data_IF_376917443250
#
_entry.id   IF_376917443250
#
_cell.length_a   1.000
_cell.length_b   1.000
_cell.length_c   1.000
_cell.angle_alpha   90.00
_cell.angle_beta   90.00
_cell.angle_gamma   90.00
#
_symmetry.space_group_name_H-M   'P 1'
#
loop_
_entity.id
_entity.type
_entity.pdbx_description
1 polymer ?
#
# COMPACT_ATOMS: atom_id res chain seq x y z
N UNK A 1 1.28 -8.66 19.94
CA UNK A 1 2.81 -8.20 18.87
C UNK A 1 1.63 -7.12 17.77
N UNK A 2 1.64 -8.15 16.54
CA UNK A 2 0.93 -7.29 15.05
C UNK A 2 -0.72 -6.72 15.52
N UNK A 3 -0.97 -7.46 16.12
CA UNK A 3 -2.42 -7.25 16.61
C UNK A 3 -2.62 -6.06 17.34
N UNK A 4 -1.53 -5.96 18.31
CA UNK A 4 -1.73 -4.35 18.79
C UNK A 4 -1.54 -3.16 18.30
N UNK A 5 -0.30 -3.29 16.91
CA UNK A 5 0.22 -2.52 16.54
C UNK A 5 -1.08 -2.13 15.62
N UNK A 6 -1.75 -3.18 14.94
CA UNK A 6 -2.97 -2.62 14.16
C UNK A 6 -4.03 -1.76 14.92
N UNK A 7 -4.25 -1.91 16.18
CA UNK A 7 -5.50 -1.41 17.08
C UNK A 7 -4.84 -0.08 17.29
N UNK A 8 -3.39 -0.13 17.53
CA UNK A 8 -3.03 1.46 17.78
C UNK A 8 -2.71 2.12 16.56
N UNK A 9 -2.51 1.88 15.33
CA UNK A 9 -2.95 2.50 14.20
C UNK A 9 -4.25 3.24 14.13
N UNK A 10 -5.27 2.21 14.15
CA UNK A 10 -6.08 2.34 14.03
C UNK A 10 -7.05 3.66 15.06
N UNK A 11 -6.36 3.46 16.06
CA UNK A 11 -6.16 4.42 17.38
C UNK A 11 -5.51 5.85 16.77
N UNK A 12 -4.66 5.63 16.78
CA UNK A 12 -3.63 7.17 16.52
C UNK A 12 -3.78 7.57 15.25
N UNK A 13 -4.32 6.76 14.01
CA UNK A 13 -4.56 7.71 12.85
C UNK A 13 -5.88 7.43 12.29
N UNK A 14 -6.34 8.64 11.63
CA UNK A 14 -8.09 8.17 10.90
C UNK A 14 -7.81 7.30 9.78
N UNK A 15 -7.59 5.81 10.41
CA UNK A 15 -6.88 5.29 8.95
C UNK A 15 -8.51 4.54 7.96
N UNK A 16 -8.16 5.28 6.79
CA UNK A 16 -9.83 5.02 6.07
C UNK A 16 -10.37 3.41 5.59
N UNK A 17 -8.81 3.07 4.97
CA UNK A 17 -8.73 1.61 4.63
C UNK A 17 -7.94 1.06 4.82
N UNK A 18 -7.43 -0.23 5.06
CA UNK A 18 -6.55 -1.14 5.56
C UNK A 18 -6.18 -2.69 4.12
N UNK A 19 -5.46 -2.89 3.61
CA UNK A 19 -5.48 -4.23 2.77
C UNK A 19 -4.65 -4.78 3.60
N UNK A 20 -4.99 -5.60 3.57
CA UNK A 20 -3.60 -7.12 4.02
C UNK A 20 -4.28 -8.08 2.60
N UNK A 21 -2.71 -9.00 3.37
CA UNK A 21 -2.54 -10.04 2.13
C UNK A 21 -3.44 -11.35 3.20
N UNK A 22 -4.25 -12.18 2.49
CA UNK A 22 -4.85 -12.96 3.50
C UNK A 22 -3.70 -14.36 3.48
N UNK A 23 -3.22 -14.65 2.56
CA UNK A 23 -2.63 -16.46 3.18
C UNK A 23 -1.33 -15.83 4.49
N UNK A 24 -1.73 -16.72 5.39
CA UNK A 24 -0.74 -17.47 6.95
C UNK A 24 -1.54 -16.25 7.92
N UNK A 25 -2.61 -15.32 7.22
CA UNK A 25 -3.51 -14.13 8.31
C UNK A 25 -4.76 -14.44 8.26
N UNK A 26 -5.71 -15.46 8.02
CA UNK A 26 -7.07 -15.57 7.38
C UNK A 26 -7.44 -14.82 9.00
N UNK A 27 -7.23 -15.67 10.08
CA UNK A 27 -7.74 -15.65 11.30
C UNK A 27 -7.69 -14.29 12.11
N UNK A 28 -6.80 -13.51 12.11
CA UNK A 28 -6.16 -12.37 12.27
C UNK A 28 -6.52 -10.92 11.68
N UNK A 29 -7.14 -11.39 9.97
CA UNK A 29 -7.70 -10.36 9.40
C UNK A 29 -9.07 -10.47 9.22
N UNK A 30 -9.80 -11.61 10.08
CA UNK A 30 -10.94 -11.82 10.18
C UNK A 30 -11.40 -10.62 11.93
N UNK A 31 -10.31 -11.15 12.69
CA UNK A 31 -10.79 -10.35 13.89
C UNK A 31 -10.37 -8.98 13.35
N UNK A 32 -9.52 -8.51 12.97
CA UNK A 32 -9.16 -6.75 12.46
C UNK A 32 -10.72 -6.34 11.38
N UNK A 33 -10.98 -6.79 10.71
CA UNK A 33 -12.48 -6.63 10.03
C UNK A 33 -13.77 -6.49 10.78
N UNK A 34 -13.54 -7.72 11.88
CA UNK A 34 -14.26 -7.55 12.92
C UNK A 34 -14.53 -6.16 14.05
N UNK A 35 -12.75 -5.65 14.20
CA UNK A 35 -12.96 -4.80 15.47
C UNK A 35 -13.46 -3.24 14.36
N UNK A 36 -12.61 -3.03 13.29
CA UNK A 36 -12.81 -2.18 12.51
C UNK A 36 -13.92 -2.38 10.90
N UNK A 37 -14.59 -2.63 11.17
CA UNK A 37 -15.87 -2.86 10.06
C UNK A 37 -15.60 -1.86 9.14
N UNK A 38 -15.79 -2.32 7.84
CA UNK A 38 -15.40 -1.88 6.49
C UNK A 38 -14.39 -0.80 5.94
N UNK A 39 -13.38 -1.18 7.04
CA UNK A 39 -12.15 -0.41 6.91
C UNK A 39 -10.84 -1.94 6.81
N UNK A 40 -11.11 -2.67 6.66
CA UNK A 40 -10.14 -4.10 6.75
C UNK A 40 -10.27 -4.93 5.30
N UNK A 41 -9.60 -5.03 4.39
CA UNK A 41 -10.45 -6.02 3.76
C UNK A 41 -9.29 -6.37 2.80
N UNK A 42 -9.44 -7.89 2.83
CA UNK A 42 -8.25 -8.81 1.72
C UNK A 42 -7.88 -8.16 0.62
N UNK A 43 -6.95 -8.02 0.84
CA UNK A 43 -5.75 -8.08 -0.61
C UNK A 43 -5.42 -9.15 -1.20
N UNK A 44 -5.76 -9.95 -2.07
CA UNK A 44 -4.90 -11.24 -2.88
C UNK A 44 -3.66 -10.62 -3.64
N UNK A 45 -2.56 -10.76 -3.34
CA UNK A 45 -1.25 -10.40 -3.62
C UNK A 45 -0.66 -11.21 -4.77
N UNK A 46 -1.39 -12.83 -5.01
CA UNK A 46 -1.19 -13.70 -5.93
C UNK A 46 -2.45 -13.34 -6.98
N UNK A 47 -2.89 -12.36 -6.93
CA UNK A 47 -3.66 -12.19 -8.42
C UNK A 47 -2.92 -10.93 -9.22
N UNK A 48 -2.10 -11.77 -9.68
CA UNK A 48 -1.33 -11.21 -10.30
C UNK A 48 -1.65 -9.71 -11.35
N UNK A 49 -2.93 -9.82 -12.28
CA UNK A 49 -2.87 -8.86 -13.07
C UNK A 49 -3.58 -7.82 -11.72
N UNK A 50 -4.15 -8.03 -11.22
CA UNK A 50 -4.80 -6.78 -9.96
C UNK A 50 -3.84 -6.28 -9.28
N UNK A 51 -2.18 -7.05 -8.93
CA UNK A 51 -1.16 -6.56 -8.00
C UNK A 51 -0.69 -6.13 -9.40
N UNK A 52 -0.12 -6.50 -10.68
CA UNK A 52 0.43 -5.46 -11.48
C UNK A 52 -0.02 -4.68 -12.11
N UNK A 53 -1.44 -3.90 -11.82
CA UNK A 53 -1.75 -2.52 -12.03
C UNK A 53 -1.39 -1.31 -10.61
N UNK A 54 -1.39 -2.46 -9.63
CA UNK A 54 -1.19 -1.74 -8.12
C UNK A 54 0.40 -1.40 -7.71
N UNK A 55 1.35 -1.99 -8.26
CA UNK A 55 2.81 -2.18 -8.60
C UNK A 55 2.80 -0.96 -9.79
N UNK A 56 2.67 -0.99 -10.93
CA UNK A 56 2.78 0.50 -11.69
C UNK A 56 1.88 1.48 -11.17
N UNK A 57 1.15 1.58 -10.87
CA UNK A 57 0.41 2.54 -10.18
C UNK A 57 1.06 3.20 -8.95
N UNK A 58 1.83 3.15 -7.92
CA UNK A 58 2.42 2.91 -7.09
C UNK A 58 4.23 3.69 -7.65
N UNK A 59 4.49 2.95 -8.82
CA UNK A 59 5.64 3.44 -9.51
C UNK A 59 5.67 5.03 -10.23
N UNK A 60 4.48 4.91 -10.78
CA UNK A 60 4.04 6.26 -11.54
C UNK A 60 3.81 7.46 -9.85
N UNK A 61 3.06 7.00 -9.36
CA UNK A 61 3.00 8.19 -7.72
C UNK A 61 4.59 8.06 -7.58
N UNK A 62 5.06 7.70 -7.39
CA UNK A 62 6.55 7.56 -7.14
C UNK A 62 7.46 8.73 -8.26
N UNK A 63 7.26 7.89 -9.34
CA UNK A 63 8.04 9.24 -10.41
C UNK A 63 7.57 10.54 -10.68
N UNK A 64 6.00 10.43 -10.66
CA UNK A 64 5.57 11.76 -10.53
C UNK A 64 5.99 12.80 -8.98
N UNK A 65 6.31 12.15 -8.00
CA UNK A 65 6.22 12.69 -6.73
C UNK A 65 4.92 12.84 -6.08
N UNK A 66 3.90 12.00 -6.07
CA UNK A 66 2.28 11.72 -5.60
C UNK A 66 2.42 11.37 -4.40
N UNK A 67 3.68 10.41 -4.12
CA UNK A 67 3.83 9.41 -2.76
C UNK A 67 5.44 10.02 -2.21
N UNK A 68 5.37 10.07 -0.89
CA UNK A 68 6.98 10.01 -0.29
C UNK A 68 6.57 9.61 1.36
N UNK A 69 7.96 9.77 1.68
CA UNK A 69 7.57 9.57 3.09
C UNK A 69 9.11 10.18 3.54
N UNK A 70 8.25 10.75 5.18
CA UNK A 70 9.40 11.23 5.86
C UNK A 70 11.18 10.43 6.04
N UNK A 71 11.86 11.23 5.95
CA UNK A 71 13.44 10.73 6.29
C UNK A 71 13.10 10.67 7.53
N UNK A 72 12.57 11.60 8.42
CA UNK A 72 13.06 11.48 10.00
C UNK A 72 12.25 10.47 10.78
N UNK A 73 11.43 9.94 9.94
CA UNK A 73 10.97 8.57 10.60
C UNK A 73 11.28 7.57 10.99
N UNK A 74 11.43 6.74 12.01
CA UNK A 74 12.24 6.02 12.45
C UNK A 74 12.21 4.68 11.76
N UNK A 75 11.72 4.10 10.66
CA UNK A 75 10.99 3.03 10.11
C UNK A 75 11.55 3.55 8.61
N UNK A 76 12.33 4.97 8.55
CA UNK A 76 12.55 5.26 6.57
C UNK A 76 13.47 4.64 6.22
N UNK A 77 14.58 4.75 6.75
CA UNK A 77 15.66 4.05 6.36
C UNK A 77 15.36 2.06 6.45
N UNK A 78 14.52 1.63 6.63
CA UNK A 78 13.87 -0.04 6.83
C UNK A 78 13.03 0.72 5.28
N UNK A 79 12.29 0.74 5.03
CA UNK A 79 11.23 1.27 4.08
C UNK A 79 12.10 0.98 2.87
N UNK A 80 13.00 2.17 2.71
CA UNK A 80 14.16 2.29 1.89
C UNK A 80 14.96 1.00 1.34
N UNK A 81 15.71 0.12 2.36
CA UNK A 81 16.07 -0.85 2.17
C UNK A 81 15.18 -1.92 1.47
N UNK A 82 13.47 -2.19 1.55
CA UNK A 82 12.90 -2.55 1.29
C UNK A 82 12.67 -2.01 -0.24
N UNK A 83 12.37 -1.37 -0.19
CA UNK A 83 11.97 -1.02 -1.82
C UNK A 83 13.21 -1.44 -2.77
N UNK A 84 14.50 -1.25 -2.00
CA UNK A 84 16.06 -1.12 -2.96
C UNK A 84 16.28 -2.73 -3.12
N UNK A 85 15.48 -3.50 -2.30
CA UNK A 85 15.76 -5.11 -2.41
C UNK A 85 14.10 -5.34 -3.43
N UNK A 86 13.07 -4.41 -3.50
CA UNK A 86 11.90 -5.11 -4.82
C UNK A 86 12.77 -5.04 -5.78
N UNK A 87 12.52 -6.04 -6.49
CA UNK A 87 12.63 -5.89 -8.19
C UNK A 87 11.44 -6.17 -8.84
N UNK A 88 11.60 -6.40 -10.33
CA UNK A 88 10.12 -6.84 -10.62
C UNK A 88 10.20 -7.84 -11.46
N UNK A 89 8.93 -8.78 -11.73
CA UNK A 89 8.86 -9.78 -12.47
C UNK A 89 8.18 -9.72 -13.53
N UNK A 90 8.18 -9.88 -14.58
CA UNK A 90 6.91 -10.11 -15.93
C UNK A 90 6.16 -10.86 -15.82
N UNK A 91 4.79 -10.25 -15.68
CA UNK A 91 3.57 -11.43 -15.66
C UNK A 91 2.94 -12.22 -17.30
N UNK A 92 2.26 -12.92 -17.32
CA UNK A 92 2.03 -13.13 -18.19
C UNK A 92 0.68 -12.21 -18.60
N UNK A 93 0.84 -11.37 -18.01
CA UNK A 93 -0.78 -10.56 -18.19
C UNK A 93 -0.01 -9.36 -19.20
N UNK A 94 -0.69 -8.02 -19.82
CA UNK A 94 -0.44 -7.11 -20.19
C UNK A 94 -1.26 -6.23 -19.61
N UNK A 95 -1.44 -5.07 -20.25
CA UNK A 95 -2.21 -3.38 -20.27
C UNK A 95 -3.55 -3.79 -20.87
N UNK A 96 -4.58 -3.58 -20.60
CA UNK A 96 -5.47 -3.67 -21.04
C UNK A 96 -5.77 -2.79 -22.21
N UNK A 97 -5.65 -0.87 -21.58
CA UNK A 97 -6.24 0.14 -22.41
C UNK A 97 -4.97 1.32 -22.15
N UNK A 98 -5.17 2.09 -22.59
CA UNK A 98 -4.43 3.16 -22.48
C UNK A 98 -3.36 3.33 -23.05
N UNK A 99 -2.31 5.13 -22.85
CA UNK A 99 -1.24 4.88 -23.85
C UNK A 99 -0.10 3.50 -23.86
N UNK A 100 -0.49 2.91 -23.14
CA UNK A 100 0.63 1.31 -22.78
C UNK A 100 -0.10 0.27 -23.06
N UNK A 101 -0.95 0.30 -23.70
CA UNK A 101 -1.87 -1.03 -24.32
C UNK A 101 -1.19 -2.03 -24.90
N UNK A 102 -0.90 -3.44 -24.49
CA UNK A 102 -0.59 -4.32 -25.06
C UNK A 102 1.02 -4.63 -24.15
N UNK A 103 1.39 -3.45 -23.61
CA UNK A 103 2.95 -3.62 -22.92
C UNK A 103 2.69 -4.38 -21.34
N UNK A 104 3.54 -5.31 -20.88
CA UNK A 104 3.73 -6.79 -19.98
C UNK A 104 3.24 -5.49 -18.95
N UNK A 105 2.39 -6.40 -18.06
CA UNK A 105 2.32 -5.82 -16.24
C UNK A 105 3.39 -6.72 -15.58
N UNK A 106 3.97 -5.93 -14.77
CA UNK A 106 5.21 -6.99 -13.83
C UNK A 106 4.77 -6.67 -12.17
N UNK A 107 4.92 -7.95 -11.56
CA UNK A 107 5.02 -7.64 -10.13
C UNK A 107 5.78 -7.50 -9.63
N UNK A 108 6.15 -7.60 -8.10
CA UNK A 108 6.97 -7.42 -7.20
C UNK A 108 7.47 -9.06 -6.89
N UNK A 109 9.42 -8.88 -6.92
CA UNK A 109 9.99 -10.06 -6.79
C UNK A 109 11.04 -10.32 -5.73
N UNK A 110 11.83 -10.57 -4.78
CA UNK A 110 13.02 -10.25 -4.33
C UNK A 110 14.46 -10.55 -5.35
N UNK A 111 14.66 -9.43 -5.38
CA UNK A 111 16.63 -9.11 -6.39
C UNK A 111 17.34 -10.62 -5.60
N UNK A 112 17.59 -10.86 -4.02
CA UNK A 112 18.15 -11.51 -3.48
C UNK A 112 17.19 -12.20 -2.53
N UNK A 113 17.47 -13.61 -2.26
CA UNK A 113 16.71 -14.70 -1.52
C UNK A 113 17.26 -13.90 0.19
N UNK A 114 18.14 -13.12 0.38
CA UNK A 114 18.42 -13.12 1.92
C UNK A 114 17.54 -11.94 2.39
N UNK A 115 17.44 -10.81 1.29
CA UNK A 115 16.67 -9.61 1.66
C UNK A 115 15.09 -9.20 1.97
N UNK A 116 14.38 -8.93 2.87
CA UNK A 116 13.63 -8.75 2.84
C UNK A 116 12.79 -7.25 1.96
N UNK A 117 11.17 -7.46 1.18
CA UNK A 117 10.90 -6.84 0.54
C UNK A 117 9.45 -6.47 1.29
N UNK A 118 8.97 -7.13 2.35
CA UNK A 118 7.88 -7.23 2.55
C UNK A 118 7.06 -5.62 2.47
N UNK A 119 8.25 -4.58 3.51
CA UNK A 119 7.73 -3.10 3.34
C UNK A 119 7.17 -2.37 1.87
N UNK A 120 8.33 -3.10 1.26
CA UNK A 120 7.68 -2.75 -0.71
C UNK A 120 6.22 -2.76 -0.85
N UNK A 121 6.25 -4.26 -0.50
CA UNK A 121 4.39 -4.13 -1.29
C UNK A 121 3.69 -4.27 0.27
N UNK A 122 4.38 -3.59 0.95
CA UNK A 122 3.11 -2.74 2.15
C UNK A 122 2.62 -1.85 1.45
N UNK A 123 3.75 -0.77 1.07
CA UNK A 123 3.61 0.49 0.49
C UNK A 123 2.81 0.41 -0.79
N UNK A 124 2.78 -0.65 -1.98
CA UNK A 124 2.04 -0.67 -2.80
C UNK A 124 0.40 -1.05 -2.58
N UNK A 125 0.41 -1.54 -1.28
CA UNK A 125 -0.79 -2.00 -0.97
C UNK A 125 -1.69 -0.66 -0.16
N UNK A 126 -0.90 -0.14 0.57
CA UNK A 126 -1.32 1.64 1.17
C UNK A 126 -1.22 2.63 -0.38
N UNK A 127 -0.89 2.13 -0.89
CA UNK A 127 -1.05 3.65 -2.06
C UNK A 127 -2.35 3.22 -3.37
N UNK A 128 -3.03 1.70 -2.88
CA UNK A 128 -4.03 1.00 -3.78
C UNK A 128 -5.15 1.23 -2.53
N UNK A 129 -4.82 1.49 -1.44
CA UNK A 129 -6.01 1.36 -0.40
C UNK A 129 -6.41 3.13 -0.65
N UNK A 130 -5.79 3.85 -0.64
CA UNK A 130 -5.36 5.61 -1.11
C UNK A 130 -6.03 5.63 -2.63
N UNK A 131 -5.77 5.45 -3.16
CA UNK A 131 -6.62 5.69 -4.32
C UNK A 131 -7.71 5.29 -4.80
N UNK A 132 -8.21 3.62 -3.70
CA UNK A 132 -9.78 3.16 -3.75
C UNK A 132 -10.22 4.11 -2.98
N UNK A 133 -9.90 4.66 -1.97
CA UNK A 133 -11.29 5.44 -1.02
C UNK A 133 -11.24 6.73 -1.86
N UNK A 134 -10.32 7.63 -2.41
CA UNK A 134 -9.94 8.73 -3.59
C UNK A 134 -11.41 8.54 -4.50
N UNK A 135 -11.31 7.59 -5.18
CA UNK A 135 -11.61 6.96 -6.25
C UNK A 135 -13.69 6.85 -5.60
N UNK A 136 -13.57 6.46 -4.62
CA UNK A 136 -14.88 6.47 -3.63
C UNK A 136 -16.14 8.10 -2.94
N UNK A 137 -14.28 8.93 -3.10
CA UNK A 137 -15.09 10.20 -2.85
C UNK A 137 -14.74 10.83 -1.76
N UNK A 138 -13.81 9.95 -1.39
CA UNK A 138 -13.47 10.54 -0.03
C UNK A 138 -12.30 11.80 -0.30
N UNK A 139 -12.12 12.72 0.54
CA UNK A 139 -11.23 13.90 0.01
C UNK A 139 -10.79 14.55 1.68
N UNK A 140 -9.25 14.55 1.65
CA UNK A 140 -8.64 15.38 2.66
C UNK A 140 -9.25 16.11 3.45
N UNK A 141 -8.93 15.82 4.90
CA UNK A 141 -9.71 17.61 5.71
C UNK A 141 -8.52 18.14 5.68
N UNK A 142 -8.81 19.21 5.49
CA UNK A 142 -7.91 20.53 5.33
C UNK A 142 -7.83 21.18 6.95
N UNK A 143 -6.68 20.94 7.36
CA UNK A 143 -5.98 21.41 8.29
C UNK A 143 -6.21 22.79 8.29
N UNK A 144 -7.27 23.25 9.67
CA UNK A 144 -7.68 24.90 9.39
C UNK A 144 -6.59 25.21 10.50
N UNK A 145 -6.15 25.65 10.05
CA UNK A 145 -4.97 26.77 11.09
C UNK A 145 -5.75 27.39 11.91
N UNK A 146 -5.57 27.38 13.48
CA UNK A 146 -6.25 27.62 14.26
C UNK A 146 -6.49 28.76 13.99
N UNK A 147 -6.76 29.52 14.34
CA UNK A 147 -6.97 31.14 14.10
C UNK A 147 -6.30 31.61 15.41
N UNK A 148 -4.81 32.57 15.42
CA UNK A 148 -4.59 32.91 16.64
C UNK A 148 -5.42 33.94 17.03
N UNK A 149 -5.76 33.49 18.10
CA UNK A 149 -6.45 34.97 18.91
C UNK A 149 -5.71 36.00 19.49
N UNK A 150 -5.71 36.91 18.67
CA UNK A 150 -5.22 37.87 19.23
C UNK A 150 -5.73 38.75 20.59
#
# INVERSE_FOLDING_TARGET
>A
AVDQTVDEDFSRYDCLLMFGDPPYWTDAMGRWAGRHKGRVVEWWTNRYKIMGYAVRAYQEAIASGAVGWSADHPNAADLARHIAAAGQEKTKFIIDDGPDEGQPLYNLTKLHPDRKFDAAMAAVLSWQACLTVTKDGWKPRVATRPRRIR
#
